data_IF_314230025393
#
_entry.id   IF_314230025393
#
_cell.length_a   1.000
_cell.length_b   1.000
_cell.length_c   1.000
_cell.angle_alpha   90.00
_cell.angle_beta   90.00
_cell.angle_gamma   90.00
#
_symmetry.space_group_name_H-M   'P 1'
#
loop_
_entity.id
_entity.type
_entity.pdbx_description
1 polymer ?
#
# COMPACT_ATOMS: atom_id res chain seq x y z
N UNK A 1 -13.90 -3.80 22.49
CA UNK A 1 -14.88 -4.35 21.09
C UNK A 1 -13.34 -4.25 20.43
N UNK A 2 -12.41 -4.67 20.67
CA UNK A 2 -11.27 -3.68 20.17
C UNK A 2 -11.16 -5.01 18.61
N UNK A 3 -11.83 -4.62 17.63
CA UNK A 3 -11.45 -5.28 16.63
C UNK A 3 -10.08 -4.82 16.26
N UNK A 4 -9.24 -5.64 16.36
CA UNK A 4 -7.57 -6.31 15.82
C UNK A 4 -8.25 -6.37 13.57
N UNK A 5 -7.77 -5.49 13.22
CA UNK A 5 -8.15 -5.61 11.93
C UNK A 5 -7.37 -6.56 11.37
N UNK A 6 -7.55 -7.17 10.67
CA UNK A 6 -6.72 -8.12 9.95
C UNK A 6 -5.43 -8.40 9.39
N UNK A 7 -4.25 -9.29 9.46
CA UNK A 7 -3.02 -8.74 9.52
C UNK A 7 -2.84 -7.87 8.42
N UNK A 8 -3.63 -8.25 7.35
CA UNK A 8 -3.73 -7.27 5.56
C UNK A 8 -3.63 -5.91 6.27
N UNK A 9 -5.17 -5.70 6.79
CA UNK A 9 -5.09 -4.05 6.98
C UNK A 9 -4.14 -3.12 7.82
N UNK A 10 -3.56 -3.85 8.45
CA UNK A 10 -2.48 -3.37 9.29
C UNK A 10 -1.48 -2.96 8.34
N UNK A 11 -1.02 -4.24 7.83
CA UNK A 11 -0.02 -3.96 6.78
C UNK A 11 -0.13 -2.65 5.76
N UNK A 12 -1.58 -2.81 5.30
CA UNK A 12 -1.68 -1.30 4.30
C UNK A 12 -1.62 -0.42 4.88
N UNK A 13 -2.24 -0.06 6.21
CA UNK A 13 -1.87 1.31 6.79
C UNK A 13 -0.67 1.55 6.77
N UNK A 14 0.56 0.51 7.50
CA UNK A 14 1.45 1.11 7.17
C UNK A 14 2.33 1.38 6.33
N UNK A 15 1.93 0.81 5.39
CA UNK A 15 2.24 1.09 3.87
C UNK A 15 2.13 2.30 3.35
N UNK A 16 0.66 2.71 3.75
CA UNK A 16 -0.19 3.95 3.48
C UNK A 16 0.79 5.37 4.03
N UNK A 17 1.04 4.95 5.01
CA UNK A 17 1.71 5.92 6.33
C UNK A 17 2.93 6.21 5.53
N UNK A 18 3.79 5.47 5.46
CA UNK A 18 5.36 5.28 4.84
C UNK A 18 5.24 6.20 3.51
N UNK A 19 4.54 5.80 2.50
CA UNK A 19 3.62 6.44 1.27
C UNK A 19 3.61 7.69 1.11
N UNK A 20 2.76 8.06 1.92
CA UNK A 20 1.87 9.42 2.39
C UNK A 20 3.03 10.35 2.91
N UNK A 21 3.52 9.77 3.51
CA UNK A 21 4.99 11.02 4.23
C UNK A 21 5.82 11.16 3.17
N UNK A 22 6.51 10.25 2.20
CA UNK A 22 6.80 10.15 0.78
C UNK A 22 6.51 10.91 -0.62
N UNK A 23 5.57 10.75 -0.31
CA UNK A 23 4.84 11.52 -1.20
C UNK A 23 3.39 12.63 -0.90
N UNK A 24 4.06 13.50 -0.26
CA UNK A 24 3.20 14.78 0.12
C UNK A 24 2.31 14.98 -0.90
N UNK A 25 2.63 15.39 -2.08
CA UNK A 25 1.73 16.00 -2.99
C UNK A 25 0.29 15.11 -3.36
N UNK A 26 0.01 14.19 -2.97
CA UNK A 26 -1.12 13.45 -3.09
C UNK A 26 -1.75 13.29 -2.04
N UNK A 27 -3.01 13.42 -1.64
CA UNK A 27 -3.91 12.89 -0.81
C UNK A 27 -3.79 11.38 -0.53
N UNK A 28 -3.60 11.10 1.02
CA UNK A 28 -3.42 10.01 1.74
C UNK A 28 -4.89 9.41 1.08
N UNK A 29 -6.03 9.50 0.19
CA UNK A 29 -7.01 8.20 -0.04
C UNK A 29 -6.51 7.71 -1.22
N UNK A 30 -5.99 9.11 -1.97
CA UNK A 30 -4.98 8.33 -3.50
C UNK A 30 -3.64 7.35 -3.16
N UNK A 31 -3.13 7.50 -1.87
CA UNK A 31 -2.13 7.02 -1.55
C UNK A 31 -2.82 5.56 -1.15
N UNK A 32 -3.47 5.41 -0.26
CA UNK A 32 -4.36 3.94 0.18
C UNK A 32 -5.27 3.53 -0.92
N UNK A 33 -5.77 4.30 -2.01
CA UNK A 33 -5.96 3.44 -2.81
C UNK A 33 -5.42 2.72 -3.92
N UNK A 34 -4.21 3.20 -4.44
CA UNK A 34 -3.03 2.61 -5.05
C UNK A 34 -2.19 1.48 -3.93
N UNK A 35 -2.28 1.93 -2.97
CA UNK A 35 -1.63 0.66 -2.09
C UNK A 35 -2.58 -0.81 -1.93
N UNK A 36 -4.02 -0.34 -1.80
CA UNK A 36 -4.98 -1.57 -1.41
C UNK A 36 -5.14 -2.28 -2.84
N UNK A 37 -5.13 -1.60 -4.12
CA UNK A 37 -5.25 -2.30 -5.24
C UNK A 37 -4.14 -2.87 -5.80
N UNK A 38 -2.76 -2.25 -5.12
CA UNK A 38 -1.54 -2.61 -5.39
C UNK A 38 -1.11 -4.25 -4.77
N UNK A 39 -2.01 -4.58 -3.35
CA UNK A 39 -2.39 -5.70 -2.53
C UNK A 39 -2.93 -6.86 -2.77
N UNK A 40 -4.59 -6.24 -3.15
CA UNK A 40 -5.04 -6.94 -3.91
C UNK A 40 -4.54 -7.53 -5.06
N UNK A 41 -3.52 -7.43 -6.11
CA UNK A 41 -2.88 -7.89 -7.04
C UNK A 41 -1.82 -9.21 -6.33
N UNK A 42 -1.93 -9.39 -5.10
CA UNK A 42 -0.76 -10.42 -4.96
C UNK A 42 -1.28 -11.16 -3.60
N UNK A 43 -2.97 -10.88 -3.57
CA UNK A 43 -3.76 -11.88 -2.74
C UNK A 43 -3.73 -13.41 -3.06
N UNK A 44 -3.22 -13.50 -4.36
CA UNK A 44 -3.26 -14.90 -4.66
C UNK A 44 -1.91 -15.26 -4.54
N UNK A 45 -0.75 -14.19 -4.43
CA UNK A 45 0.77 -15.02 -4.04
C UNK A 45 0.80 -16.20 -3.14
N UNK A 46 1.70 -16.84 -3.10
CA UNK A 46 1.88 -17.81 -2.61
C UNK A 46 3.05 -17.62 -1.59
N UNK A 47 3.42 -16.63 -1.75
CA UNK A 47 4.51 -15.94 -0.75
C UNK A 47 4.28 -14.58 -0.33
N UNK A 48 3.74 -14.72 1.31
CA UNK A 48 3.40 -13.03 1.38
C UNK A 48 4.22 -12.13 2.19
N UNK A 49 6.01 -13.11 2.70
CA UNK A 49 6.77 -12.28 3.29
C UNK A 49 7.48 -11.23 2.61
N UNK A 50 7.36 -11.06 1.20
CA UNK A 50 7.53 -10.12 0.55
C UNK A 50 6.77 -9.33 0.16
N UNK A 51 5.04 -9.45 0.30
CA UNK A 51 4.24 -8.60 -0.27
C UNK A 51 4.48 -7.51 0.26
N UNK A 52 4.46 -6.94 0.99
CA UNK A 52 5.02 -5.47 1.28
C UNK A 52 6.12 -4.99 0.82
N UNK A 53 7.04 -5.35 0.42
CA UNK A 53 8.23 -4.73 -0.27
C UNK A 53 7.48 -4.89 -1.86
N UNK A 54 6.56 -6.14 -2.08
CA UNK A 54 6.61 -5.39 -3.36
C UNK A 54 5.10 -4.45 -3.80
N UNK A 55 4.57 -4.78 -3.18
CA UNK A 55 3.53 -3.28 -3.09
C UNK A 55 3.68 -2.14 -3.08
N UNK A 56 4.49 -1.67 -2.10
CA UNK A 56 5.90 -0.35 -1.53
C UNK A 56 5.97 -0.41 -2.85
N UNK A 57 7.18 -0.84 -3.44
CA UNK A 57 7.82 -0.51 -4.64
C UNK A 57 6.77 -0.07 -5.94
N UNK A 58 5.90 -1.03 -6.39
CA UNK A 58 4.71 -0.93 -7.13
C UNK A 58 4.10 0.32 -7.15
N UNK A 59 3.25 0.29 -5.32
CA UNK A 59 2.74 2.08 -5.13
C UNK A 59 3.76 3.29 -5.87
N UNK A 60 4.93 2.68 -5.29
CA UNK A 60 6.07 4.19 -5.64
C UNK A 60 5.87 4.34 -7.24
N UNK A 61 6.25 3.02 -8.33
CA UNK A 61 6.19 3.33 -9.22
C UNK A 61 4.82 4.24 -10.01
N UNK A 62 3.42 3.45 -9.73
CA UNK A 62 1.97 4.09 -10.03
C UNK A 62 2.33 5.41 -9.61
N UNK A 63 2.49 5.83 -8.44
CA UNK A 63 2.60 7.05 -7.82
C UNK A 63 3.11 8.45 -8.46
N UNK A 64 4.63 7.68 -8.94
CA UNK A 64 5.29 8.38 -9.76
C UNK A 64 4.83 8.78 -11.07
N UNK A 65 3.78 8.23 -11.72
CA UNK A 65 3.56 7.98 -13.19
C UNK A 65 2.46 8.83 -13.22
N UNK A 66 1.96 8.84 -12.03
CA UNK A 66 0.42 10.14 -12.04
C UNK A 66 0.68 11.42 -11.63
N UNK A 67 2.53 11.80 -11.47
CA UNK A 67 2.89 12.59 -11.01
C UNK A 67 4.03 13.69 -12.88
N UNK A 68 3.77 12.78 -13.54
CA UNK A 68 4.33 12.75 -14.92
C UNK A 68 2.70 13.42 -15.84
#
# INVERSE_FOLDING_TARGET
MTHDPPPAEKTIDEIVERLATRFPDYPTSTVRDVVTQTYAEFEDARVRDFVEVLVEKQAKKRLKHLAE
#
